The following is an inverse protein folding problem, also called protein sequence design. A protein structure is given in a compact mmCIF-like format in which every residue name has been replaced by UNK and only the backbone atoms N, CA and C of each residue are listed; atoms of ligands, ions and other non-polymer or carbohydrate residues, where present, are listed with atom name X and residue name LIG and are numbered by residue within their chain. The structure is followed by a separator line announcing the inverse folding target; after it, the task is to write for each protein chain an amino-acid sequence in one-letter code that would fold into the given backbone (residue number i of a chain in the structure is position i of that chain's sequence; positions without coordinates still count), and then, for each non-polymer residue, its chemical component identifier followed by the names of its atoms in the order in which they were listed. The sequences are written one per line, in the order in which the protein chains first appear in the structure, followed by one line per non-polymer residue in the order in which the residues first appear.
data_IF_771965108468
#
_entry.id   IF_771965108468
#
_cell.length_a   1.000
_cell.length_b   1.000
_cell.length_c   1.000
_cell.angle_alpha   90.00
_cell.angle_beta   90.00
_cell.angle_gamma   90.00
#
_symmetry.space_group_name_H-M   'P 1'
#
loop_
_entity.id
_entity.type
_entity.pdbx_description
1 polymer ?
#
# COMPACT_ATOMS: atom_id res chain seq x y z
N UNK A 1 21.69 3.58 -0.86
CA UNK A 1 20.98 2.02 -2.30
C UNK A 1 19.79 3.30 -3.02
N UNK A 2 18.22 3.39 -2.71
CA UNK A 2 17.57 4.20 -3.82
C UNK A 2 17.70 5.48 -3.76
N UNK A 3 18.29 6.65 -3.40
CA UNK A 3 18.67 7.95 -3.01
C UNK A 3 19.97 7.65 -3.52
N UNK A 4 20.81 6.78 -4.06
CA UNK A 4 22.37 6.89 -4.39
C UNK A 4 22.00 6.48 -5.94
N UNK A 5 20.64 6.33 -6.40
CA UNK A 5 20.90 6.07 -8.26
C UNK A 5 20.03 7.06 -8.59
N UNK A 6 18.83 7.79 -7.44
CA UNK A 6 18.32 8.64 -7.89
C UNK A 6 18.06 10.19 -7.27
N UNK A 7 18.98 10.65 -6.64
CA UNK A 7 19.29 11.55 -5.12
C UNK A 7 17.90 12.74 -5.37
N UNK A 8 18.03 13.15 -7.21
CA UNK A 8 17.17 14.42 -7.22
C UNK A 8 15.74 14.06 -7.53
N UNK A 9 15.02 12.93 -7.99
CA UNK A 9 13.82 12.27 -8.11
C UNK A 9 13.14 12.98 -6.60
N UNK A 10 11.94 13.14 -6.47
CA UNK A 10 10.93 13.79 -5.57
C UNK A 10 10.19 11.81 -5.14
N UNK A 11 10.13 11.50 -6.64
CA UNK A 11 9.12 9.99 -5.72
C UNK A 11 10.33 9.04 -5.53
N UNK A 12 11.49 8.88 -5.79
CA UNK A 12 12.60 7.73 -5.29
C UNK A 12 12.98 8.47 -3.60
N UNK A 13 12.65 9.64 -3.79
CA UNK A 13 12.75 10.39 -2.24
C UNK A 13 11.38 10.14 -1.26
N UNK A 14 10.45 10.09 -1.51
CA UNK A 14 9.22 9.32 -1.05
C UNK A 14 9.63 8.24 -0.96
N UNK A 15 9.85 6.90 -1.65
CA UNK A 15 10.05 5.93 -2.01
C UNK A 15 11.58 5.10 -0.60
N UNK A 16 12.44 5.94 -0.76
CA UNK A 16 13.18 6.12 -0.11
C UNK A 16 13.23 6.11 1.53
N UNK A 17 12.53 7.38 1.88
CA UNK A 17 12.35 7.93 3.17
C UNK A 17 11.08 6.81 4.04
N UNK A 18 10.02 6.52 3.28
CA UNK A 18 9.52 5.89 3.27
C UNK A 18 9.63 3.99 3.84
N UNK A 19 10.80 3.54 3.08
CA UNK A 19 11.37 2.26 3.04
C UNK A 19 12.51 2.80 4.43
N UNK A 20 12.89 3.62 4.65
CA UNK A 20 13.90 3.55 5.42
C UNK A 20 13.28 3.83 7.31
N UNK A 21 12.13 4.71 7.34
CA UNK A 21 11.38 4.59 8.39
C UNK A 21 11.04 3.24 8.70
N UNK A 22 10.13 2.41 7.84
CA UNK A 22 9.95 0.93 8.09
C UNK A 22 11.39 0.24 8.49
N UNK A 23 12.26 0.29 7.49
CA UNK A 23 13.75 -0.77 8.26
C UNK A 23 14.10 -0.17 9.17
N UNK A 24 13.87 1.17 9.93
CA UNK A 24 14.81 1.29 11.07
C UNK A 24 13.75 0.71 11.84
N UNK A 25 12.26 0.70 11.80
CA UNK A 25 11.25 0.43 12.99
C UNK A 25 11.78 -1.43 12.99
N UNK A 26 11.70 -1.98 12.13
CA UNK A 26 11.98 -3.80 11.73
C UNK A 26 13.46 -4.12 12.16
N UNK A 27 14.08 -3.16 12.79
CA UNK A 27 15.63 -3.20 13.37
C UNK A 27 15.81 -2.47 14.51
N UNK A 28 14.65 -2.70 15.09
CA UNK A 28 14.51 -2.29 16.42
C UNK A 28 14.28 -0.72 16.76
N UNK A 29 14.22 0.16 16.11
CA UNK A 29 14.31 1.80 16.43
C UNK A 29 13.63 1.89 17.33
N UNK A 30 13.67 2.70 18.52
CA UNK A 30 13.04 2.86 19.92
C UNK A 30 12.10 4.49 19.77
N UNK A 31 11.76 4.72 18.08
CA UNK A 31 11.02 5.90 17.86
C UNK A 31 9.41 5.18 17.82
N UNK A 32 8.92 6.20 18.06
CA UNK A 32 6.83 5.85 18.52
C UNK A 32 6.51 6.20 16.66
N UNK A 33 5.68 5.21 16.08
CA UNK A 33 4.91 5.28 14.67
C UNK A 33 3.47 5.45 15.03
N UNK A 34 3.01 6.16 14.13
CA UNK A 34 1.88 6.33 14.05
C UNK A 34 1.27 4.34 13.23
N UNK A 35 0.02 4.50 13.71
CA UNK A 35 -0.90 2.81 13.25
C UNK A 35 -1.45 3.61 12.29
N UNK A 36 -1.59 2.30 11.02
CA UNK A 36 -3.11 2.44 10.59
C UNK A 36 -3.50 1.48 10.11
N UNK A 37 -4.64 0.54 10.44
CA UNK A 37 -5.32 -0.57 10.90
C UNK A 37 -4.36 -1.34 11.65
N UNK A 38 -4.36 -0.75 13.06
CA UNK A 38 -3.10 -1.58 13.94
C UNK A 38 -1.98 -2.05 13.17
N UNK A 39 -1.40 -1.39 11.81
CA UNK A 39 -0.14 -1.55 12.07
C UNK A 39 0.80 -0.46 11.88
N UNK A 40 2.15 -0.35 12.12
CA UNK A 40 3.17 1.16 12.33
C UNK A 40 3.63 1.19 11.14
N UNK A 41 4.29 -0.15 10.15
CA UNK A 41 4.42 -0.39 8.71
C UNK A 41 3.20 0.68 7.88
N UNK A 42 2.38 0.01 7.71
CA UNK A 42 0.94 0.86 7.38
C UNK A 42 0.97 2.21 7.17
N UNK A 43 1.38 2.96 8.66
CA UNK A 43 0.73 4.02 9.16
C UNK A 43 2.44 5.29 8.81
N UNK A 44 3.22 4.40 8.74
CA UNK A 44 4.45 4.78 7.80
C UNK A 44 4.28 5.00 6.34
N UNK A 45 3.61 4.12 5.76
CA UNK A 45 3.34 4.08 4.51
C UNK A 45 2.11 4.98 3.70
N UNK A 46 1.31 5.29 4.72
CA UNK A 46 0.27 6.36 4.00
C UNK A 46 0.29 7.77 4.74
N UNK A 47 1.61 8.12 5.61
CA UNK A 47 1.58 9.42 6.06
C UNK A 47 3.01 10.02 5.41
N UNK A 48 4.18 9.00 5.48
CA UNK A 48 5.35 9.65 5.25
C UNK A 48 5.16 10.08 3.92
N UNK A 49 4.57 9.66 3.01
CA UNK A 49 4.85 9.56 1.47
C UNK A 49 4.56 11.65 1.22
N UNK A 50 3.24 11.66 1.54
CA UNK A 50 2.32 13.14 2.05
C UNK A 50 3.28 14.06 3.10
N UNK A 51 3.89 13.47 3.98
CA UNK A 51 4.82 14.23 4.71
C UNK A 51 6.30 14.99 3.71
N UNK A 52 6.99 13.94 3.39
CA UNK A 52 7.43 14.26 2.57
C UNK A 52 7.38 15.08 0.98
N UNK A 53 6.21 15.03 0.43
CA UNK A 53 5.96 15.74 -0.66
C UNK A 53 5.11 16.86 -0.56
N UNK A 54 4.74 17.06 1.25
CA UNK A 54 4.34 18.34 1.54
C UNK A 54 5.68 19.55 2.06
N UNK A 55 6.73 18.77 2.22
CA UNK A 55 8.19 19.37 2.64
C UNK A 55 8.68 19.63 1.59
N UNK A 56 8.70 18.93 0.06
CA UNK A 56 9.27 19.51 -1.06
C UNK A 56 8.30 20.22 -2.17
N UNK A 57 7.36 20.41 -2.02
CA UNK A 57 6.55 21.57 -1.92
C UNK A 57 6.27 22.92 -0.84
N UNK A 58 6.72 23.11 -0.32
CA UNK A 58 6.65 24.00 0.77
C UNK A 58 5.10 24.23 1.18
N UNK A 59 4.29 23.38 0.89
CA UNK A 59 2.94 22.92 1.52
C UNK A 59 2.58 23.39 2.90
N UNK A 60 1.30 24.36 2.99
CA UNK A 60 0.95 25.25 4.45
C UNK A 60 0.44 23.20 5.37
N UNK A 61 0.64 23.34 6.31
CA UNK A 61 0.44 23.10 7.46
C UNK A 61 -1.24 22.23 7.19
N UNK A 62 -2.19 22.81 6.60
CA UNK A 62 -3.46 22.69 6.53
C UNK A 62 -3.68 21.77 5.35
N UNK A 63 -3.19 21.93 4.11
CA UNK A 63 -2.66 21.48 2.95
C UNK A 63 -2.31 19.97 3.59
N UNK A 64 -1.57 19.93 4.30
CA UNK A 64 -0.73 18.47 5.00
C UNK A 64 -1.69 17.86 5.56
N UNK A 65 -2.73 18.41 6.22
CA UNK A 65 -3.26 17.59 6.92
C UNK A 65 -4.37 17.03 6.72
N UNK A 66 -4.95 18.24 5.82
CA UNK A 66 -6.37 17.68 4.73
C UNK A 66 -6.09 16.28 3.63
N UNK A 67 -4.70 16.31 3.22
CA UNK A 67 -3.91 15.28 2.47
C UNK A 67 -4.02 13.80 3.67
N UNK A 68 -3.13 13.99 4.48
CA UNK A 68 -3.35 12.83 5.79
C UNK A 68 -4.96 11.99 6.24
N UNK A 69 -5.39 12.77 6.09
CA UNK A 69 -7.27 12.69 6.75
C UNK A 69 -7.53 12.04 5.45
N UNK A 70 -7.39 12.41 3.90
CA UNK A 70 -7.76 11.48 2.91
C UNK A 70 -7.41 10.38 2.92
N UNK A 71 -5.67 10.26 2.70
CA UNK A 71 -5.04 9.26 2.54
C UNK A 71 -5.32 8.24 3.92
N UNK A 72 -5.49 8.54 5.03
CA UNK A 72 -5.92 7.84 6.06
C UNK A 72 -6.97 6.90 6.18
N UNK A 73 -8.40 7.75 5.80
CA UNK A 73 -9.57 7.57 5.63
C UNK A 73 -9.65 6.41 4.33
N UNK A 74 -9.18 7.12 3.24
CA UNK A 74 -8.98 5.61 2.35
C UNK A 74 -8.42 4.42 2.71
N UNK A 75 -7.18 4.27 3.29
CA UNK A 75 -6.84 2.87 3.67
C UNK A 75 -7.29 2.21 4.11
N UNK A 76 -8.19 2.68 5.66
CA UNK A 76 -8.79 1.87 6.41
C UNK A 76 -10.17 2.23 5.69
N UNK A 77 -10.81 2.60 4.84
CA UNK A 77 -12.00 2.12 3.59
C UNK A 77 -11.69 1.15 3.18
N UNK A 78 -10.25 0.67 2.60
CA UNK A 78 -10.08 -0.51 1.59
C UNK A 78 -9.77 -1.40 2.53
N UNK A 79 -9.27 -1.47 3.71
CA UNK A 79 -9.35 -2.69 4.91
C UNK A 79 -10.63 -3.12 5.73
N UNK A 80 -11.56 -2.17 5.35
CA UNK A 80 -13.27 -2.36 6.09
C UNK A 80 -13.02 -4.11 5.97
N UNK A 81 -13.30 -4.40 4.49
CA UNK A 81 -13.29 -5.63 3.68
C UNK A 81 -12.46 -6.71 3.69
N UNK A 82 -11.28 -6.48 4.14
CA UNK A 82 -10.41 -7.95 4.25
C UNK A 82 -10.39 -8.41 5.68
N UNK A 83 -10.50 -7.48 6.59
CA UNK A 83 -11.11 -7.97 7.97
C UNK A 83 -9.08 -8.07 8.78
N UNK A 84 -8.78 -7.97 9.92
CA UNK A 84 -7.41 -7.99 10.87
C UNK A 84 -6.64 -8.68 10.75
N UNK A 85 -6.81 -10.19 10.33
CA UNK A 85 -5.97 -10.63 10.28
C UNK A 85 -5.44 -11.14 8.77
N UNK A 86 -4.75 -11.51 7.86
CA UNK A 86 -4.82 -11.95 6.54
C UNK A 86 -3.37 -11.80 5.70
N UNK A 87 -2.98 -12.86 4.75
CA UNK A 87 -1.57 -12.68 4.07
C UNK A 87 -1.66 -11.87 3.13
N UNK A 88 -2.67 -10.75 2.78
CA UNK A 88 -2.63 -9.83 2.01
C UNK A 88 -1.90 -8.71 2.46
N UNK A 89 -0.96 -8.34 2.38
CA UNK A 89 0.01 -7.10 2.56
C UNK A 89 -0.54 -5.88 2.76
N UNK A 90 -1.19 -5.74 4.09
CA UNK A 90 -1.86 -4.00 4.17
C UNK A 90 -1.15 -3.14 3.47
N UNK A 91 0.50 -3.06 3.22
CA UNK A 91 1.31 -1.66 2.77
C UNK A 91 0.64 -1.32 1.57
N UNK A 92 0.16 -2.42 0.99
CA UNK A 92 -0.21 -2.07 -0.28
C UNK A 92 -1.53 -1.21 -0.33
N UNK A 93 -2.57 -1.16 0.17
CA UNK A 93 -3.23 -0.37 0.47
C UNK A 93 -3.30 0.71 0.96
N UNK A 94 -2.17 1.15 1.97
CA UNK A 94 -1.47 2.04 2.40
C UNK A 94 -0.85 3.02 1.50
N UNK A 95 -0.12 2.27 1.02
CA UNK A 95 0.91 3.08 -0.46
C UNK A 95 0.03 3.52 -1.08
N UNK A 96 -1.30 2.57 -1.94
CA UNK A 96 -1.81 3.14 -2.66
C UNK A 96 -2.75 4.56 -1.89
N UNK A 97 -3.33 4.55 -1.01
CA UNK A 97 -3.61 5.77 -0.72
C UNK A 97 -2.99 6.34 -0.46
N UNK A 98 -1.66 6.20 0.18
CA UNK A 98 -0.91 7.61 0.19
C UNK A 98 -0.64 8.20 -1.23
N UNK A 99 -0.41 7.98 -2.53
CA UNK A 99 -0.71 8.10 -3.77
C UNK A 99 -1.93 9.03 -4.18
N UNK A 100 -2.99 7.98 -3.77
CA UNK A 100 -4.14 8.82 -3.92
C UNK A 100 -4.33 10.59 -3.05
N UNK A 101 -3.76 10.18 -1.96
CA UNK A 101 -3.40 11.46 -1.00
C UNK A 101 -2.62 12.57 -1.62
N UNK A 102 -1.75 12.17 -2.55
CA UNK A 102 -0.95 13.07 -3.46
C UNK A 102 -1.49 13.45 -4.15
N UNK A 103 -2.23 12.50 -5.23
CA UNK A 103 -3.29 13.44 -6.41
C UNK A 103 -4.31 13.91 -6.26
N UNK A 104 -4.93 14.00 -4.45
CA UNK A 104 -6.09 14.67 -3.94
C UNK A 104 -5.43 16.10 -3.97
N UNK A 105 -4.23 16.22 -3.29
CA UNK A 105 -3.13 17.43 -3.32
C UNK A 105 -2.90 18.10 -4.50
N UNK A 106 -2.61 17.35 -5.50
CA UNK A 106 -2.66 18.29 -6.81
C UNK A 106 -3.93 18.26 -7.38
N UNK A 107 -5.07 18.39 -6.81
CA UNK A 107 -6.48 18.63 -7.67
C UNK A 107 -6.71 17.77 -8.47
N UNK A 108 -6.81 16.55 -8.45
CA UNK A 108 -7.07 15.12 -9.58
C UNK A 108 -8.21 15.25 -9.34
N UNK A 109 -8.70 14.98 -10.46
CA UNK A 109 -10.41 14.59 -10.80
C UNK A 109 -10.28 13.04 -10.04
N UNK A 110 -11.43 13.37 -9.50
CA UNK A 110 -12.03 11.74 -8.55
C UNK A 110 -12.24 10.50 -9.51
N UNK A 111 -11.74 10.90 -10.62
CA UNK A 111 -12.23 9.30 -11.35
C UNK A 111 -10.46 9.18 -11.64
N UNK A 112 -9.74 10.02 -11.86
CA UNK A 112 -7.97 9.60 -12.14
C UNK A 112 -7.93 8.69 -10.40
N UNK A 113 -7.90 9.58 -9.23
CA UNK A 113 -8.18 8.92 -7.68
C UNK A 113 -8.65 7.48 -7.87
N UNK A 114 -9.79 7.28 -8.14
CA UNK A 114 -10.55 6.12 -8.90
C UNK A 114 -9.59 5.15 -8.95
N UNK A 115 -9.03 5.50 -10.22
CA UNK A 115 -8.79 4.98 -11.31
C UNK A 115 -6.89 4.18 -10.81
N UNK A 116 -6.58 5.37 -10.21
CA UNK A 116 -5.42 5.37 -9.51
C UNK A 116 -4.97 4.14 -8.32
N UNK A 117 -6.43 4.03 -7.36
CA UNK A 117 -6.48 2.93 -6.55
C UNK A 117 -6.56 1.58 -7.18
N UNK A 118 -7.61 1.97 -7.87
CA UNK A 118 -8.10 0.46 -8.90
C UNK A 118 -6.69 -0.19 -9.42
N UNK A 119 -5.92 0.68 -10.11
CA UNK A 119 -4.46 -0.09 -10.86
C UNK A 119 -3.65 -0.21 -9.78
N UNK A 120 -3.65 0.94 -8.62
CA UNK A 120 -2.32 -0.24 -7.99
C UNK A 120 -2.72 -1.09 -7.01
N UNK A 121 -4.07 -1.64 -6.88
CA UNK A 121 -4.39 -2.89 -5.86
C UNK A 121 -4.39 -4.33 -6.86
N UNK A 122 -4.85 -3.90 -7.98
CA UNK A 122 -4.66 -5.07 -9.11
C UNK A 122 -3.82 -5.49 -9.53
N UNK A 123 -2.06 -4.68 -9.66
CA UNK A 123 -1.03 -5.08 -9.63
C UNK A 123 -0.66 -5.88 -8.28
N UNK A 124 -0.45 -5.12 -7.30
CA UNK A 124 0.16 -5.59 -6.10
C UNK A 124 -0.71 -6.29 -5.12
N UNK A 125 -1.67 -6.26 -5.11
CA UNK A 125 -2.76 -7.05 -4.51
C UNK A 125 -2.41 -8.37 -4.10
N UNK A 126 -1.49 -9.45 -4.68
CA UNK A 126 -0.82 -10.68 -4.24
C UNK A 126 0.60 -10.37 -3.08
N UNK A 127 0.86 -9.16 -3.17
CA UNK A 127 2.32 -9.08 -2.03
C UNK A 127 1.52 -9.72 -0.96
N UNK A 128 2.40 -10.62 -0.01
CA UNK A 128 1.83 -11.43 0.87
C UNK A 128 2.62 -10.67 2.07
N UNK A 129 1.49 -10.50 3.16
CA UNK A 129 2.11 -10.47 4.70
C UNK A 129 2.77 -11.64 5.50
N UNK A 130 3.97 -11.80 5.74
CA UNK A 130 4.58 -13.09 6.75
C UNK A 130 5.01 -12.52 7.80
N UNK A 131 4.45 -11.19 7.90
CA UNK A 131 4.73 -10.53 9.54
C UNK A 131 5.49 -9.55 9.84
N UNK A 132 5.54 -9.14 10.91
CA UNK A 132 6.84 -7.85 11.05
C UNK A 132 8.37 -8.24 10.96
N UNK A 133 8.74 -8.36 9.17
CA UNK A 133 10.46 -8.23 8.99
C UNK A 133 11.07 -7.16 8.11
N UNK A 134 11.96 -7.07 8.20
CA UNK A 134 13.25 -6.66 7.43
C UNK A 134 12.46 -6.83 5.90
N UNK A 135 11.68 -7.44 5.19
CA UNK A 135 11.12 -7.64 3.77
C UNK A 135 9.89 -6.41 3.94
N UNK A 136 9.70 -5.86 5.00
CA UNK A 136 8.77 -4.69 5.06
C UNK A 136 9.31 -4.03 4.47
N UNK A 137 10.46 -3.34 4.10
CA UNK A 137 10.96 -1.90 3.88
C UNK A 137 10.88 -2.50 2.45
N UNK A 138 11.47 -3.59 1.98
CA UNK A 138 11.20 -3.68 0.55
C UNK A 138 9.73 -3.82 -0.17
N UNK A 139 8.56 -4.05 0.64
CA UNK A 139 7.12 -4.32 0.32
C UNK A 139 6.97 -2.80 -0.10
N UNK A 140 6.74 -1.92 0.86
CA UNK A 140 6.81 -0.66 0.33
C UNK A 140 7.43 0.52 -0.23
N UNK A 141 8.54 -0.24 -0.07
CA UNK A 141 9.10 0.48 -1.79
C UNK A 141 8.52 -0.05 -3.22
N UNK A 142 8.49 -1.04 -3.21
CA UNK A 142 7.75 -1.78 -4.63
C UNK A 142 6.21 -1.26 -4.76
N UNK A 143 5.43 -1.15 -3.29
CA UNK A 143 3.98 -0.78 -3.79
C UNK A 143 3.95 0.87 -3.67
N UNK A 144 4.83 1.71 -3.22
CA UNK A 144 4.96 3.10 -3.61
C UNK A 144 5.10 3.51 -5.00
N UNK A 145 6.30 2.87 -5.65
CA UNK A 145 6.67 2.15 -6.99
C UNK A 145 5.54 2.02 -7.82
N UNK A 146 4.72 1.04 -7.95
CA UNK A 146 3.58 0.50 -8.10
C UNK A 146 2.24 1.86 -8.31
N UNK A 147 2.08 1.72 -7.32
CA UNK A 147 1.15 2.94 -7.01
C UNK A 147 1.15 4.30 -7.77
N UNK A 148 2.71 4.97 -7.84
CA UNK A 148 3.08 6.16 -8.89
C UNK A 148 2.88 5.74 -10.11
N UNK A 149 2.75 4.34 -10.67
CA UNK A 149 2.74 4.06 -12.04
C UNK A 149 1.53 4.02 -12.25
N UNK A 150 0.85 3.56 -11.46
CA UNK A 150 -0.66 3.12 -11.47
C UNK A 150 -1.29 4.62 -11.67
N UNK A 151 -0.92 5.83 -10.65
CA UNK A 151 -1.54 7.44 -11.29
C UNK A 151 -0.71 7.19 -12.51
N UNK A 152 0.23 7.20 -12.96
CA UNK A 152 0.72 7.98 -14.23
C UNK A 152 -0.36 7.53 -15.12
N UNK A 153 -0.88 5.82 -15.20
CA UNK A 153 -1.14 5.17 -16.28
C UNK A 153 -2.93 6.07 -16.17
N UNK A 154 -3.34 6.04 -14.66
CA UNK A 154 -4.68 7.06 -14.57
C UNK A 154 -4.91 8.30 -15.64
N UNK A 155 -3.09 9.00 -15.00
CA UNK A 155 -3.12 10.34 -15.88
C UNK A 155 -3.51 10.03 -17.53
N UNK A 156 -3.04 9.23 -17.63
CA UNK A 156 -2.55 8.70 -19.23
C UNK A 156 -3.96 8.72 -19.67
N UNK A 157 -5.09 8.58 -19.11
CA UNK A 157 -6.40 7.67 -19.86
C UNK A 157 -6.37 6.05 -19.99
N UNK A 158 -5.28 5.54 -19.55
CA UNK A 158 -4.78 4.41 -20.06
C UNK A 158 -4.94 3.23 -18.87
N UNK A 159 -6.25 3.44 -17.69
CA UNK A 159 -6.10 2.77 -16.29
C UNK A 159 -6.97 1.11 -17.28
N UNK A 160 -6.91 0.52 -16.44
CA UNK A 160 -7.55 -1.25 -15.91
C UNK A 160 -9.07 -1.12 -16.32
N UNK A 161 -9.62 -1.81 -17.34
CA UNK A 161 -11.15 -1.47 -17.54
C UNK A 161 -11.87 -2.95 -16.90
N UNK A 162 -13.10 -3.04 -16.61
CA UNK A 162 -13.75 -3.83 -16.19
C UNK A 162 -13.53 -5.29 -16.63
N UNK A 163 -13.15 -5.70 -17.53
CA UNK A 163 -13.00 -6.94 -18.38
C UNK A 163 -11.42 -7.41 -18.09
N UNK A 164 -10.32 -6.14 -17.41
CA UNK A 164 -9.12 -6.89 -16.89
C UNK A 164 -9.21 -7.42 -15.67
N UNK A 165 -9.49 -8.73 -15.41
CA UNK A 165 -9.42 -9.65 -14.50
C UNK A 165 -10.32 -9.60 -12.93
N UNK A 166 -9.91 -8.60 -12.24
CA UNK A 166 -10.18 -8.39 -10.92
C UNK A 166 -10.59 -6.78 -10.63
N UNK A 167 -10.54 -6.19 -11.55
CA UNK A 167 -11.04 -4.78 -11.93
C UNK A 167 -12.69 -4.86 -12.03
N UNK A 168 -13.09 -3.78 -11.66
CA UNK A 168 -14.66 -3.47 -11.90
C UNK A 168 -14.91 -2.22 -12.37
N UNK A 169 -16.23 -2.21 -12.52
CA UNK A 169 -16.61 -0.67 -13.26
C UNK A 169 -16.20 0.11 -12.35
N UNK A 170 -17.05 0.29 -10.64
CA UNK A 170 -16.82 0.99 -9.67
C UNK A 170 -15.53 0.62 -8.99
N UNK A 171 -14.87 1.57 -8.42
CA UNK A 171 -14.04 1.05 -7.46
C UNK A 171 -14.61 0.19 -6.39
N UNK A 172 -16.08 0.44 -5.88
CA UNK A 172 -16.05 -0.09 -4.33
C UNK A 172 -16.26 -1.80 -5.10
N UNK A 173 -16.85 -2.12 -6.17
CA UNK A 173 -16.84 -3.58 -6.16
C UNK A 173 -15.91 -4.49 -6.40
N UNK A 174 -14.50 -3.21 -7.03
CA UNK A 174 -13.04 -3.46 -7.40
C UNK A 174 -12.61 -3.91 -5.40
N UNK A 175 -13.26 -3.32 -4.83
CA UNK A 175 -12.36 -2.87 -3.31
C UNK A 175 -13.10 -4.21 -2.45
N UNK A 176 -14.51 -4.75 -3.09
CA UNK A 176 -14.87 -5.95 -2.96
C UNK A 176 -14.54 -7.23 -3.12
N UNK A 177 -14.11 -6.88 -4.72
CA UNK A 177 -13.47 -8.22 -4.89
C UNK A 177 -12.20 -8.71 -4.24
N UNK A 178 -11.32 -7.40 -4.29
CA UNK A 178 -10.28 -7.55 -3.16
C UNK A 178 -10.39 -7.55 -1.63
N UNK A 179 -11.50 -7.53 -1.62
CA UNK A 179 -11.25 -7.75 -0.22
C UNK A 179 -11.66 -9.41 0.09
N UNK A 180 -12.61 -9.92 -0.95
CA UNK A 180 -12.90 -11.17 -0.98
C UNK A 180 -11.41 -12.26 -1.21
N UNK A 181 -10.44 -11.91 -2.09
CA UNK A 181 -9.36 -12.56 -2.31
C UNK A 181 -8.73 -12.31 -0.93
N UNK A 182 -8.36 -11.39 -0.35
CA UNK A 182 -7.67 -10.75 0.25
C UNK A 182 -8.29 -12.10 1.92
N UNK A 183 -9.99 -12.04 2.23
CA UNK A 183 -10.63 -12.65 3.22
C UNK A 183 -10.72 -13.91 3.11
N UNK A 184 -10.91 -14.34 2.27
CA UNK A 184 -11.23 -15.53 2.59
C UNK A 184 -10.46 -16.46 1.25
N UNK A 185 -10.08 -15.47 -0.06
CA UNK A 185 -8.85 -16.59 -0.88
C UNK A 185 -7.87 -17.27 0.06
N UNK A 186 -7.00 -16.22 0.52
CA UNK A 186 -5.73 -16.08 0.97
C UNK A 186 -5.93 -16.52 2.38
N UNK A 187 -7.32 -17.32 3.00
CA UNK A 187 -7.05 -18.07 4.35
C UNK A 187 -6.32 -19.09 4.60
N UNK A 188 -6.51 -20.12 3.19
CA UNK A 188 -5.30 -21.22 3.26
C UNK A 188 -3.95 -20.77 3.07
N UNK A 189 -3.50 -19.80 2.12
CA UNK A 189 -2.61 -19.07 2.06
C UNK A 189 -1.74 -18.56 3.41
N UNK A 190 -2.52 -17.71 4.60
CA UNK A 190 -2.27 -17.52 5.64
C UNK A 190 -1.96 -18.79 6.31
N UNK A 191 -2.54 -19.98 6.43
CA UNK A 191 -2.26 -21.33 6.88
C UNK A 191 -0.89 -21.49 6.46
N UNK A 192 -1.12 -21.55 4.99
CA UNK A 192 0.27 -22.53 4.50
C UNK A 192 1.70 -21.13 5.34
N UNK A 193 1.32 -20.51 5.26
CA UNK A 193 2.49 -19.40 5.69
C UNK A 193 3.13 -19.36 7.13
N UNK A 194 1.37 -19.83 8.26
CA UNK A 194 1.78 -19.41 9.49
C UNK A 194 2.82 -21.01 9.63
N UNK A 195 2.33 -22.08 8.98
CA UNK A 195 2.94 -23.23 9.09
C UNK A 195 4.92 -23.56 8.41
N UNK A 196 4.91 -22.40 7.23
CA UNK A 196 6.27 -22.66 6.95
C UNK A 196 7.14 -21.92 7.80
N UNK A 197 6.53 -20.60 8.55
CA UNK A 197 7.86 -19.97 9.62
C UNK A 197 7.77 -20.56 10.90
N UNK A 198 6.31 -21.77 11.21
CA UNK A 198 6.96 -22.67 12.59
C UNK A 198 7.42 -24.13 11.82
N UNK A 199 7.56 -24.13 11.27
CA UNK A 199 8.95 -25.14 10.38
C UNK A 199 7.81 -26.33 9.98
N UNK A 200 6.18 -26.42 9.98
CA UNK A 200 5.92 -27.89 10.56
C UNK A 200 4.80 -27.58 8.43
N UNK A 201 5.39 -28.86 8.47
CA UNK A 201 5.19 -29.31 6.53
C UNK A 201 4.14 -30.47 6.26
N UNK A 202 3.34 -30.49 7.49
CA UNK A 202 2.53 -32.08 7.69
C UNK A 202 1.16 -31.79 6.54
N UNK A 203 0.96 -30.09 6.36
CA UNK A 203 -0.29 -29.76 5.42
C UNK A 203 0.51 -30.48 3.99
N UNK A 204 1.71 -30.82 3.61
CA UNK A 204 2.19 -30.82 2.22
C UNK A 204 1.73 -32.18 1.72
N UNK A 205 1.06 -33.01 2.73
CA UNK A 205 0.75 -34.40 2.80
C UNK A 205 -0.96 -34.32 2.22
N UNK A 206 -1.81 -33.00 2.20
CA UNK A 206 -3.12 -32.65 1.68
C UNK A 206 -3.19 -32.26 0.00
N UNK A 207 -1.51 -32.31 -0.57
CA UNK A 207 -1.26 -32.32 -1.92
C UNK A 207 -0.59 -33.11 -2.58
N UNK A 208 -0.40 -33.94 -2.18
CA UNK A 208 0.51 -35.34 -3.00
C UNK A 208 -0.95 -36.69 -2.83
#
# INVERSE_FOLDING_TARGET
MILERHPQDLREKIVAYTAAGSDARMSGAENPVVINSGSGNQGISVSVPLIVYAKEKNLDCEKLQRGLLFSNLLALYQKKNIGKLSAYCGVVSAASSAICGIAFLKGEDRQVIKETLANALAVNGGILCDGAKASCAMKIASSLRNAFLAYDQAKAGQSFKAQDGIVKDDIDQTLEVMGNIARYGMKKTDEVILNEVLGNREYLKEFE
#
